data_IF_098360187624
#
_entry.id   IF_098360187624
#
_cell.length_a   1.000
_cell.length_b   1.000
_cell.length_c   1.000
_cell.angle_alpha   90.00
_cell.angle_beta   90.00
_cell.angle_gamma   90.00
#
_symmetry.space_group_name_H-M   'P 1'
#
loop_
_entity.id
_entity.type
_entity.pdbx_description
1 polymer ?
#
# COMPACT_ATOMS: atom_id res chain seq x y z
N UNK A 1 18.12 34.76 17.26
CA UNK A 1 16.92 33.96 17.92
C UNK A 1 15.65 34.80 17.34
N UNK A 2 15.29 33.47 16.71
CA UNK A 2 14.23 33.77 16.06
C UNK A 2 13.59 32.58 16.64
N UNK A 3 12.34 32.87 17.44
CA UNK A 3 11.69 31.78 17.79
C UNK A 3 10.38 31.65 16.66
N UNK A 4 10.82 30.78 15.84
CA UNK A 4 9.46 30.28 14.86
C UNK A 4 8.41 29.90 15.72
N UNK A 5 7.80 30.08 15.24
CA UNK A 5 6.23 29.57 15.78
C UNK A 5 6.10 28.04 15.24
N UNK A 6 6.15 27.05 15.66
CA UNK A 6 6.00 25.75 15.02
C UNK A 6 4.55 25.83 14.86
N UNK A 7 4.33 26.14 13.34
CA UNK A 7 2.71 25.83 13.08
C UNK A 7 2.36 24.21 13.61
N UNK A 8 1.44 24.52 14.85
CA UNK A 8 1.17 23.27 15.44
C UNK A 8 0.11 21.78 14.09
N UNK A 9 0.27 21.38 13.64
CA UNK A 9 -0.37 20.14 13.15
C UNK A 9 -1.72 20.03 13.91
N UNK A 10 -3.33 19.64 13.03
CA UNK A 10 -3.88 18.89 13.58
C UNK A 10 -4.06 17.89 14.29
N UNK A 11 -2.72 16.96 14.60
CA UNK A 11 -2.32 15.78 14.98
C UNK A 11 -2.14 16.31 16.55
N UNK A 12 -1.56 17.88 16.89
CA UNK A 12 -1.04 18.56 17.74
C UNK A 12 0.48 17.68 18.10
N UNK A 13 1.51 17.50 16.35
CA UNK A 13 2.91 17.13 16.62
C UNK A 13 3.48 18.09 16.47
N UNK A 14 4.50 18.55 17.16
CA UNK A 14 5.66 19.00 17.28
C UNK A 14 6.85 18.18 16.85
N UNK A 15 7.75 18.72 15.61
CA UNK A 15 8.64 18.62 15.28
C UNK A 15 9.78 19.20 15.91
N UNK A 16 10.11 18.51 16.91
CA UNK A 16 11.33 19.27 17.38
C UNK A 16 12.70 18.65 16.73
N UNK A 17 13.16 19.68 16.12
CA UNK A 17 15.15 19.46 16.15
C UNK A 17 15.71 18.30 17.26
N UNK A 18 16.50 17.56 17.10
CA UNK A 18 17.57 16.81 17.83
C UNK A 18 18.66 16.87 17.21
N UNK A 19 19.27 17.24 18.40
CA UNK A 19 21.06 16.98 17.89
C UNK A 19 21.36 15.41 18.40
N UNK A 20 20.89 14.62 17.89
CA UNK A 20 20.97 12.93 17.97
C UNK A 20 21.09 12.55 16.51
N UNK A 21 21.97 11.35 16.67
CA UNK A 21 22.52 11.06 15.49
C UNK A 21 21.41 9.93 14.65
N UNK A 22 21.06 10.17 13.35
CA UNK A 22 20.11 9.09 12.25
C UNK A 22 19.92 7.84 13.36
N UNK A 23 18.90 7.64 13.36
CA UNK A 23 18.68 5.96 13.56
C UNK A 23 18.88 5.32 13.25
N UNK A 24 20.03 3.94 13.77
CA UNK A 24 20.04 2.86 13.21
C UNK A 24 19.16 2.13 12.38
N UNK A 25 19.49 1.44 11.45
CA UNK A 25 18.65 0.57 10.52
C UNK A 25 17.94 -0.31 11.29
N UNK A 26 18.58 -0.92 12.47
CA UNK A 26 17.89 -1.78 13.45
C UNK A 26 17.12 -0.87 14.11
N UNK A 27 17.07 0.46 15.03
CA UNK A 27 15.79 0.50 15.06
C UNK A 27 15.12 1.08 14.86
N UNK A 28 15.18 1.88 13.53
CA UNK A 28 13.69 1.93 12.53
C UNK A 28 13.08 0.55 12.04
N UNK A 29 14.20 -0.24 11.77
CA UNK A 29 13.22 -1.90 11.32
C UNK A 29 11.71 -1.83 12.43
N UNK A 30 12.92 -1.39 13.82
CA UNK A 30 11.65 -2.26 15.20
C UNK A 30 10.58 -1.08 15.07
N UNK A 31 11.05 -0.34 15.19
CA UNK A 31 9.64 1.33 14.78
C UNK A 31 8.38 1.47 14.13
N UNK A 32 9.24 0.23 12.57
CA UNK A 32 7.75 0.05 11.70
C UNK A 32 7.36 -1.79 12.07
N UNK A 33 8.36 -2.67 12.61
CA UNK A 33 7.16 -3.46 13.19
C UNK A 33 6.56 -3.55 14.05
N UNK A 34 6.78 -2.22 15.06
CA UNK A 34 5.60 -2.21 16.04
C UNK A 34 4.75 -1.73 15.15
N UNK A 35 4.96 -0.23 14.81
CA UNK A 35 3.78 0.46 13.74
C UNK A 35 2.85 -0.49 13.45
N UNK A 36 2.98 -1.61 12.52
CA UNK A 36 2.32 -2.22 11.64
C UNK A 36 1.92 -3.14 12.11
N UNK A 37 2.49 -3.81 13.64
CA UNK A 37 2.46 -4.83 13.94
C UNK A 37 2.89 -6.25 13.06
N UNK A 38 3.46 -6.16 12.51
CA UNK A 38 4.46 -7.02 11.14
C UNK A 38 5.62 -7.35 11.95
N UNK A 39 6.36 -8.62 11.40
CA UNK A 39 7.10 -9.19 11.48
C UNK A 39 8.24 -8.75 10.03
N UNK A 40 9.29 -8.93 10.57
CA UNK A 40 10.45 -8.88 9.31
C UNK A 40 10.81 -10.70 8.98
N UNK A 41 10.85 -10.33 7.99
CA UNK A 41 10.97 -11.91 7.01
C UNK A 41 12.03 -11.37 5.72
N UNK A 42 13.02 -12.80 5.88
CA UNK A 42 13.92 -12.83 5.31
C UNK A 42 13.70 -13.34 3.62
N UNK A 43 13.86 -12.82 2.51
CA UNK A 43 13.19 -13.46 1.37
C UNK A 43 14.66 -14.22 0.88
N UNK A 44 14.51 -15.25 0.19
CA UNK A 44 15.29 -16.02 -0.51
C UNK A 44 15.62 -15.33 -1.39
N UNK A 45 14.16 -15.87 -2.48
CA UNK A 45 13.35 -15.44 -3.92
C UNK A 45 12.38 -14.85 -4.15
N UNK A 46 11.77 -14.17 -4.94
CA UNK A 46 10.62 -13.76 -5.33
C UNK A 46 10.37 -14.50 -6.94
N UNK A 47 9.54 -15.11 -6.92
CA UNK A 47 9.51 -16.37 -8.18
C UNK A 47 8.05 -15.72 -8.50
N UNK A 48 8.68 -14.75 -10.19
CA UNK A 48 7.38 -14.85 -11.03
C UNK A 48 6.42 -15.95 -11.54
N UNK A 49 5.59 -16.31 -10.77
CA UNK A 49 4.07 -17.03 -12.08
C UNK A 49 3.46 -16.41 -13.54
N UNK A 50 3.41 -17.10 -14.44
CA UNK A 50 3.25 -16.45 -15.54
C UNK A 50 2.00 -15.33 -15.61
N UNK A 51 1.89 -14.33 -15.54
CA UNK A 51 0.76 -13.81 -16.20
C UNK A 51 -0.22 -13.30 -14.12
N UNK A 52 1.04 -12.95 -13.20
CA UNK A 52 0.46 -12.37 -11.90
C UNK A 52 1.03 -13.47 -10.68
N UNK A 53 0.89 -14.53 -10.61
CA UNK A 53 1.20 -15.25 -9.18
C UNK A 53 2.61 -15.17 -9.02
N UNK A 54 2.89 -14.83 -7.63
CA UNK A 54 4.79 -14.55 -7.27
C UNK A 54 4.14 -15.58 -5.76
N UNK A 55 5.58 -15.98 -5.43
CA UNK A 55 5.74 -17.12 -4.75
C UNK A 55 6.98 -16.27 -4.01
N UNK A 56 6.85 -16.13 -2.99
CA UNK A 56 7.96 -15.22 -1.48
C UNK A 56 8.46 -16.66 -1.00
N UNK A 57 9.39 -16.59 -1.21
CA UNK A 57 10.84 -18.04 -0.31
C UNK A 57 10.96 -17.26 0.57
N UNK A 58 10.48 -17.38 2.01
CA UNK A 58 11.27 -17.13 2.95
C UNK A 58 12.23 -17.88 3.38
N UNK A 59 13.33 -17.35 4.17
CA UNK A 59 14.37 -18.23 4.70
C UNK A 59 14.15 -18.74 6.29
N UNK A 60 15.40 -19.48 6.50
CA UNK A 60 14.83 -20.37 7.53
C UNK A 60 14.62 -19.42 9.39
N UNK A 61 13.78 -19.89 9.83
CA UNK A 61 13.30 -18.45 10.72
C UNK A 61 11.99 -18.77 11.54
N UNK A 62 11.78 -17.13 10.17
CA UNK A 62 10.03 -16.72 9.97
C UNK A 62 9.20 -17.66 9.24
N UNK A 63 8.08 -18.38 10.25
CA UNK A 63 7.00 -18.86 9.86
C UNK A 63 5.67 -18.56 10.21
N UNK A 64 5.14 -18.89 9.30
CA UNK A 64 3.28 -18.51 9.71
C UNK A 64 2.81 -19.29 9.74
N UNK A 65 2.20 -19.25 10.47
CA UNK A 65 0.23 -20.70 10.43
C UNK A 65 -0.72 -20.14 9.98
N UNK A 66 -1.09 -20.57 9.34
CA UNK A 66 -2.47 -20.11 8.84
C UNK A 66 -3.63 -21.37 7.95
N UNK A 67 -4.70 -20.91 7.78
CA UNK A 67 -5.33 -22.02 7.00
C UNK A 67 -5.77 -21.35 5.95
N UNK A 68 -6.53 -22.52 4.63
CA UNK A 68 -7.13 -21.97 3.95
C UNK A 68 -7.99 -20.69 3.87
N UNK A 69 -7.69 -19.69 3.01
CA UNK A 69 -8.44 -18.62 2.93
C UNK A 69 -8.04 -17.58 4.01
N UNK A 70 -6.93 -17.56 4.60
CA UNK A 70 -6.21 -16.69 5.14
C UNK A 70 -5.23 -15.30 4.25
N UNK A 71 -4.96 -14.64 4.48
CA UNK A 71 -4.32 -13.92 3.65
C UNK A 71 -3.03 -13.23 4.46
N UNK A 72 -2.19 -12.51 3.76
CA UNK A 72 -1.25 -11.92 4.45
C UNK A 72 -1.36 -10.15 3.94
N UNK A 73 -0.42 -9.80 4.75
CA UNK A 73 -0.59 -7.93 4.26
C UNK A 73 0.87 -7.76 4.64
N UNK A 74 1.42 -7.41 3.34
CA UNK A 74 2.72 -6.62 2.80
C UNK A 74 3.06 -5.47 3.14
N UNK A 75 3.91 -5.11 4.39
CA UNK A 75 4.18 -3.41 3.85
C UNK A 75 5.34 -3.22 3.17
N UNK A 76 4.95 -2.25 2.22
CA UNK A 76 5.73 -1.46 1.17
C UNK A 76 5.81 0.13 1.21
N UNK A 77 6.99 0.23 0.79
CA UNK A 77 7.33 1.54 1.08
C UNK A 77 7.46 2.41 -0.17
N UNK A 78 6.93 3.74 -0.29
CA UNK A 78 6.85 4.92 -1.68
C UNK A 78 8.47 4.50 -2.12
N UNK A 79 8.34 5.25 -3.36
CA UNK A 79 9.44 4.84 -3.98
C UNK A 79 10.59 6.03 -3.86
N UNK A 80 11.96 5.91 -3.83
CA UNK A 80 12.53 7.04 -3.89
C UNK A 80 12.48 8.39 -4.50
N UNK A 81 12.06 8.04 -6.15
CA UNK A 81 11.50 8.94 -7.13
C UNK A 81 10.36 9.91 -5.86
N UNK A 82 9.32 9.46 -6.09
CA UNK A 82 8.59 9.85 -5.12
C UNK A 82 8.35 10.86 -3.87
N UNK A 83 9.53 9.99 -3.07
CA UNK A 83 10.05 10.89 -1.76
C UNK A 83 10.73 11.82 -2.10
N UNK A 84 11.74 11.81 -3.39
CA UNK A 84 12.61 13.06 -3.77
C UNK A 84 11.68 13.87 -4.27
N UNK A 85 11.07 13.61 -5.27
CA UNK A 85 9.99 14.60 -5.70
C UNK A 85 8.86 15.29 -4.13
N UNK A 86 8.85 14.89 -3.81
CA UNK A 86 7.78 15.40 -2.50
C UNK A 86 8.67 16.08 -1.52
N UNK A 87 9.75 15.74 -1.08
CA UNK A 87 10.91 16.76 -0.66
C UNK A 87 11.39 17.77 -1.23
N UNK A 88 11.35 18.44 -2.38
CA UNK A 88 11.56 19.24 -3.25
C UNK A 88 10.02 20.16 -3.61
N UNK A 89 8.95 19.32 -3.03
CA UNK A 89 8.00 20.07 -3.28
C UNK A 89 7.88 20.78 -1.72
N UNK A 90 8.78 20.19 -0.60
CA UNK A 90 8.13 20.46 0.47
C UNK A 90 8.63 21.85 1.21
N UNK A 91 8.36 22.58 2.16
CA UNK A 91 8.93 23.52 2.95
C UNK A 91 9.35 22.50 4.03
N UNK A 92 11.19 22.53 3.86
CA UNK A 92 12.21 21.97 5.19
C UNK A 92 12.44 22.95 6.29
N UNK A 93 11.84 24.16 6.39
CA UNK A 93 12.01 25.07 7.25
C UNK A 93 13.90 24.83 7.93
N UNK A 94 14.16 25.22 6.56
CA UNK A 94 15.75 25.04 6.95
C UNK A 94 16.27 23.45 7.41
N UNK A 95 15.60 22.47 7.64
CA UNK A 95 16.07 21.52 8.05
C UNK A 95 16.37 20.49 7.14
N UNK A 96 17.68 19.71 7.51
CA UNK A 96 17.91 18.49 5.98
C UNK A 96 16.94 17.45 6.32
N UNK A 97 16.58 16.63 5.03
CA UNK A 97 15.30 15.73 4.94
C UNK A 97 15.98 14.20 5.85
N UNK A 98 17.33 14.31 5.95
CA UNK A 98 17.58 13.79 6.78
C UNK A 98 17.95 13.38 8.03
N UNK A 99 18.08 14.47 8.39
CA UNK A 99 17.88 14.75 10.06
C UNK A 99 16.76 14.58 10.81
N UNK A 100 16.75 13.52 11.75
CA UNK A 100 15.64 13.03 12.85
C UNK A 100 15.12 14.51 13.23
N UNK A 101 13.50 13.97 13.51
CA UNK A 101 12.76 14.92 14.24
C UNK A 101 11.87 14.03 15.01
N UNK A 102 11.88 15.00 16.48
CA UNK A 102 10.93 13.56 17.55
C UNK A 102 9.64 14.33 17.15
N UNK A 103 9.31 12.76 17.18
CA UNK A 103 7.79 13.23 16.73
C UNK A 103 6.72 13.07 18.21
N UNK A 104 6.54 14.18 18.95
CA UNK A 104 5.82 14.62 20.02
C UNK A 104 4.61 14.54 19.95
N UNK A 105 3.81 14.27 21.10
CA UNK A 105 2.57 14.86 20.95
C UNK A 105 2.18 15.94 22.18
N UNK A 106 1.66 17.22 22.42
CA UNK A 106 1.42 18.00 23.11
C UNK A 106 0.26 18.13 23.90
N UNK A 107 -1.15 16.88 23.31
CA UNK A 107 -2.22 17.51 23.66
C UNK A 107 -3.37 15.52 23.88
N UNK A 108 -3.43 15.27 25.31
CA UNK A 108 -3.69 13.69 26.09
C UNK A 108 -5.12 13.95 25.09
N UNK A 109 -5.75 14.28 24.46
CA UNK A 109 -7.26 13.92 24.00
C UNK A 109 -6.56 12.72 22.50
N UNK A 110 -8.03 12.45 23.01
CA UNK A 110 -8.19 10.83 22.07
C UNK A 110 -7.82 10.54 20.28
N UNK A 111 -6.93 11.62 20.01
CA UNK A 111 -6.58 11.27 18.49
C UNK A 111 -5.39 10.17 18.48
N UNK A 112 -6.09 9.20 17.32
CA UNK A 112 -5.13 7.87 17.18
C UNK A 112 -4.83 8.85 15.75
N UNK A 113 -3.73 9.65 16.01
CA UNK A 113 -2.52 9.88 15.15
C UNK A 113 -1.70 8.30 15.42
N UNK A 114 -1.74 7.94 14.01
CA UNK A 114 -1.03 6.09 14.23
C UNK A 114 0.17 6.40 14.15
N UNK A 115 0.74 7.31 13.85
CA UNK A 115 2.27 7.60 13.45
C UNK A 115 2.85 6.99 15.03
N UNK A 116 4.06 6.23 14.50
CA UNK A 116 5.17 6.02 15.94
C UNK A 116 5.24 7.70 16.59
N UNK A 117 4.90 7.31 18.08
CA UNK A 117 5.00 8.19 19.17
C UNK A 117 6.54 8.13 19.69
N UNK A 118 6.94 8.96 19.85
CA UNK A 118 8.15 9.93 20.79
C UNK A 118 9.27 8.81 20.43
N UNK A 119 9.11 9.10 18.52
CA UNK A 119 10.47 8.30 17.82
C UNK A 119 11.17 9.88 17.28
N UNK A 120 12.47 9.63 17.21
CA UNK A 120 12.81 10.87 15.95
C UNK A 120 13.41 9.98 14.76
N UNK A 121 12.25 10.52 13.39
CA UNK A 121 12.11 10.24 12.19
C UNK A 121 12.50 11.31 11.31
N UNK A 122 13.22 11.02 9.99
CA UNK A 122 13.16 12.08 9.80
C UNK A 122 12.73 12.02 8.72
N UNK A 123 12.32 13.57 7.75
CA UNK A 123 11.42 13.72 7.07
C UNK A 123 11.21 12.36 5.87
N UNK A 124 12.11 11.93 5.63
CA UNK A 124 12.38 11.07 4.35
C UNK A 124 12.39 9.77 4.71
N UNK A 125 12.02 9.18 5.75
CA UNK A 125 11.77 7.97 6.04
C UNK A 125 10.04 8.24 6.43
N UNK A 126 10.17 9.52 7.03
CA UNK A 126 8.42 9.82 7.22
C UNK A 126 7.93 9.18 6.15
N UNK A 127 8.08 10.02 5.21
CA UNK A 127 7.37 10.39 3.60
C UNK A 127 7.41 8.88 2.78
N UNK A 128 8.65 8.52 3.33
CA UNK A 128 8.98 6.99 2.44
C UNK A 128 7.66 5.58 2.90
N UNK A 129 8.06 5.87 4.31
CA UNK A 129 6.69 4.89 4.95
C UNK A 129 5.89 4.90 5.72
N UNK A 130 5.41 6.27 6.21
CA UNK A 130 4.20 6.34 6.79
C UNK A 130 3.10 7.19 6.01
N UNK A 131 3.44 7.62 4.84
CA UNK A 131 2.69 8.41 4.44
C UNK A 131 2.29 7.87 2.81
N UNK A 132 0.49 7.99 2.44
CA UNK A 132 0.21 7.48 1.21
C UNK A 132 0.02 8.47 -0.12
N UNK A 133 1.13 9.07 -0.71
CA UNK A 133 0.98 9.73 -1.60
C UNK A 133 -0.12 9.72 -2.63
N UNK A 134 -0.31 8.64 -3.11
CA UNK A 134 -1.24 8.38 -4.04
C UNK A 134 -2.93 8.65 -3.65
N UNK A 135 -3.17 9.14 -2.47
CA UNK A 135 -5.02 9.64 -2.01
C UNK A 135 -4.88 10.32 -2.95
N UNK A 136 -6.27 10.23 -3.14
CA UNK A 136 -7.61 11.26 -3.88
C UNK A 136 -7.42 12.53 -2.78
N UNK A 137 -7.05 13.78 -3.66
CA UNK A 137 -7.00 14.80 -3.01
C UNK A 137 -8.68 15.13 -2.39
N UNK A 138 -8.88 15.65 -1.11
CA UNK A 138 -10.21 15.94 -0.82
C UNK A 138 -10.25 17.45 -0.60
N UNK A 139 -11.31 18.28 -0.67
CA UNK A 139 -11.84 19.58 0.09
C UNK A 139 -11.05 19.83 1.33
N UNK A 140 -10.95 18.79 2.19
CA UNK A 140 -10.41 19.11 3.25
C UNK A 140 -8.71 19.21 3.09
N UNK A 141 -8.20 18.10 2.40
CA UNK A 141 -6.64 18.48 1.88
C UNK A 141 -6.43 19.65 1.30
N UNK A 142 -7.24 20.42 0.38
CA UNK A 142 -6.93 21.56 -0.41
C UNK A 142 -7.39 22.80 1.06
N UNK A 143 -8.20 22.22 1.69
CA UNK A 143 -8.33 23.32 2.62
C UNK A 143 -6.99 23.86 3.78
N UNK A 144 -6.19 22.63 3.85
CA UNK A 144 -5.25 22.67 4.89
C UNK A 144 -4.01 22.82 3.56
N UNK A 145 -3.81 22.96 2.67
CA UNK A 145 -2.80 23.20 1.45
C UNK A 145 -2.84 25.04 1.53
N UNK A 146 -4.22 25.61 1.96
CA UNK A 146 -4.52 26.78 1.34
C UNK A 146 -3.15 28.03 2.09
N UNK A 147 -2.79 27.37 3.21
CA UNK A 147 -1.92 28.26 4.30
C UNK A 147 -0.84 27.91 3.92
N UNK A 148 -0.08 27.25 2.60
CA UNK A 148 1.27 27.08 2.66
C UNK A 148 1.68 27.24 1.14
N UNK A 149 1.19 28.41 0.86
CA UNK A 149 1.68 29.26 -0.56
C UNK A 149 2.54 30.34 0.10
N UNK A 150 3.74 30.08 -0.22
CA UNK A 150 4.87 31.34 0.44
C UNK A 150 5.55 32.50 -0.30
N UNK A 151 4.42 32.99 -0.71
CA UNK A 151 4.68 34.27 -1.37
C UNK A 151 3.42 34.88 -2.10
N UNK A 152 2.77 36.22 -1.56
CA UNK A 152 1.60 37.08 -2.10
C UNK A 152 2.63 37.81 -3.31
N UNK A 153 3.70 37.87 -3.01
CA UNK A 153 4.33 39.31 -3.85
C UNK A 153 4.56 38.52 -5.32
N UNK A 154 4.96 37.08 -5.69
CA UNK A 154 5.11 36.59 -7.08
C UNK A 154 3.24 36.41 -7.60
N UNK A 155 3.03 37.41 -9.06
CA UNK A 155 1.54 37.23 -9.86
C UNK A 155 1.23 35.97 -9.94
N UNK A 156 2.13 34.84 -10.01
CA UNK A 156 2.00 33.21 -10.52
C UNK A 156 1.79 32.79 -8.97
N UNK A 157 1.67 32.75 -7.68
CA UNK A 157 1.76 32.48 -6.56
C UNK A 157 0.11 32.92 -6.30
N UNK A 158 0.09 34.06 -6.46
CA UNK A 158 -1.21 34.98 -6.34
C UNK A 158 -2.53 34.21 -7.42
N UNK A 159 -2.38 34.19 -8.43
CA UNK A 159 -3.43 33.06 -9.12
C UNK A 159 -3.74 31.80 -8.81
N UNK A 160 -2.65 31.34 -8.64
CA UNK A 160 -3.31 29.81 -7.98
C UNK A 160 -3.48 29.92 -6.51
N UNK A 161 -3.19 30.25 -5.59
CA UNK A 161 -3.98 31.11 -4.24
C UNK A 161 -5.22 31.45 -4.77
N UNK A 162 -5.71 32.28 -5.61
CA UNK A 162 -7.08 32.62 -5.55
C UNK A 162 -7.76 31.52 -6.19
N UNK A 163 -7.45 30.35 -7.22
CA UNK A 163 -8.08 29.49 -7.64
C UNK A 163 -8.10 28.65 -6.19
N UNK A 164 -7.40 28.27 -5.54
CA UNK A 164 -7.30 26.81 -4.31
C UNK A 164 -8.33 27.76 -3.71
N UNK A 165 -8.81 28.59 -2.93
CA UNK A 165 -9.61 29.42 -2.35
C UNK A 165 -11.15 29.06 -3.36
N UNK A 166 -11.27 29.41 -4.46
CA UNK A 166 -12.26 29.65 -5.33
C UNK A 166 -12.72 27.87 -5.28
N UNK A 167 -11.52 27.12 -5.52
CA UNK A 167 -12.05 25.56 -5.37
C UNK A 167 -12.26 25.15 -3.64
N UNK A 168 -12.13 25.32 -2.98
CA UNK A 168 -12.51 25.28 -1.58
C UNK A 168 -14.12 26.25 -0.67
N UNK A 169 -14.38 27.11 -1.68
CA UNK A 169 -15.82 27.58 -1.67
C UNK A 169 -16.68 27.42 -1.75
N UNK A 170 -17.94 27.35 -1.31
CA UNK A 170 -19.12 26.81 -1.07
C UNK A 170 -19.89 26.58 -2.51
N UNK A 171 -19.16 27.74 -3.82
CA UNK A 171 -20.11 28.19 -5.01
C UNK A 171 -18.80 27.62 -5.66
N UNK A 172 -17.46 27.12 -5.56
CA UNK A 172 -16.67 26.33 -6.56
C UNK A 172 -16.77 24.92 -6.72
N UNK A 173 -18.08 24.34 -5.96
CA UNK A 173 -18.12 23.32 -5.81
C UNK A 173 -18.12 22.41 -7.16
N UNK A 174 -18.90 23.40 -8.26
CA UNK A 174 -18.59 22.64 -9.58
C UNK A 174 -17.33 22.39 -10.21
N UNK A 175 -16.67 23.27 -10.01
CA UNK A 175 -15.18 23.72 -10.23
C UNK A 175 -14.25 22.23 -9.60
N UNK A 176 -14.66 22.28 -8.53
CA UNK A 176 -14.06 21.41 -7.83
C UNK A 176 -14.42 19.83 -8.31
N UNK A 177 -15.88 19.38 -8.14
CA UNK A 177 -16.10 18.33 -8.98
C UNK A 177 -15.24 17.79 -9.90
N UNK A 178 -15.57 18.94 -11.30
CA UNK A 178 -14.85 18.63 -12.49
C UNK A 178 -13.59 18.91 -12.67
N UNK A 179 -12.65 19.24 -11.99
CA UNK A 179 -11.36 18.99 -12.14
C UNK A 179 -10.78 18.28 -11.01
N UNK A 180 -10.94 18.15 -10.04
CA UNK A 180 -10.58 17.03 -8.81
C UNK A 180 -10.92 16.26 -8.91
N UNK A 181 -12.06 16.26 -8.69
CA UNK A 181 -12.82 14.69 -8.24
C UNK A 181 -13.18 13.74 -9.30
N UNK A 182 -13.84 14.22 -10.30
CA UNK A 182 -14.21 13.94 -11.16
C UNK A 182 -13.11 13.14 -12.13
N UNK A 183 -12.32 13.77 -11.62
CA UNK A 183 -10.25 13.09 -12.37
C UNK A 183 -9.75 12.55 -11.03
N UNK A 184 -10.28 12.08 -10.14
CA UNK A 184 -9.76 11.63 -9.33
C UNK A 184 -8.09 11.87 -8.91
N UNK A 185 -7.88 13.21 -8.88
CA UNK A 185 -6.96 13.91 -8.97
C UNK A 185 -5.94 13.68 -7.19
N UNK A 186 -5.15 13.30 -6.87
CA UNK A 186 -4.15 12.76 -5.64
C UNK A 186 -3.47 14.01 -5.57
N UNK A 187 -3.28 14.04 -4.33
CA UNK A 187 -2.67 15.06 -3.27
C UNK A 187 -1.37 14.95 -4.54
N UNK A 188 -0.35 14.21 -4.43
CA UNK A 188 0.58 14.46 -5.58
C UNK A 188 0.32 15.70 -6.81
N UNK A 189 -0.66 15.13 -7.52
CA UNK A 189 -1.14 16.05 -8.44
C UNK A 189 -1.74 17.12 -8.07
N UNK A 190 -2.38 17.86 -7.21
CA UNK A 190 -2.41 19.10 -6.40
C UNK A 190 -1.00 19.49 -6.33
N UNK A 191 0.28 18.91 -5.88
CA UNK A 191 0.87 20.13 -5.47
C UNK A 191 2.11 19.77 -6.75
N UNK A 192 1.94 19.23 -8.12
CA UNK A 192 2.15 19.29 -9.36
C UNK A 192 1.38 20.57 -10.02
N UNK A 193 0.37 20.85 -9.65
CA UNK A 193 -0.72 21.61 -10.19
C UNK A 193 -0.58 23.04 -9.39
N UNK A 194 -0.33 23.57 -8.20
CA UNK A 194 -0.26 24.54 -7.46
C UNK A 194 1.58 24.57 -6.97
N UNK A 195 2.32 24.68 -7.60
CA UNK A 195 3.91 24.28 -7.57
C UNK A 195 3.95 25.56 -7.07
N UNK A 196 3.37 26.79 -6.56
CA UNK A 196 3.81 27.64 -5.73
C UNK A 196 3.42 27.15 -3.78
N UNK A 197 2.61 25.97 -3.57
CA UNK A 197 1.81 25.93 -2.77
C UNK A 197 3.08 24.53 -1.93
N UNK A 198 3.96 25.10 -1.11
CA UNK A 198 5.27 24.33 -0.28
C UNK A 198 4.34 23.68 1.31
N UNK A 199 3.88 22.75 1.07
CA UNK A 199 3.52 22.40 2.91
C UNK A 199 4.79 22.07 3.61
N UNK A 200 4.51 22.65 4.81
CA UNK A 200 6.03 21.89 5.73
C UNK A 200 5.76 20.48 5.97
N UNK A 201 6.52 20.12 6.87
CA UNK A 201 6.86 18.35 7.09
C UNK A 201 5.76 18.35 8.02
N UNK A 202 5.24 19.46 9.01
CA UNK A 202 4.44 18.98 9.68
C UNK A 202 2.56 19.07 9.15
N UNK A 203 2.88 19.84 8.34
CA UNK A 203 1.64 20.04 7.36
C UNK A 203 1.03 18.87 6.47
N UNK A 204 2.23 18.08 5.86
CA UNK A 204 2.25 16.52 5.46
C UNK A 204 2.08 15.78 6.37
N UNK A 205 2.34 15.46 7.39
CA UNK A 205 1.72 14.69 7.96
C UNK A 205 -0.22 14.80 8.41
N UNK A 206 -0.63 16.02 8.28
CA UNK A 206 -2.04 16.25 7.91
C UNK A 206 -2.64 16.07 6.82
N UNK A 207 -2.14 16.38 5.80
CA UNK A 207 -2.56 16.41 5.14
C UNK A 207 -2.70 14.74 4.27
N UNK A 208 -1.83 14.12 4.38
CA UNK A 208 -1.16 12.71 4.01
C UNK A 208 -2.21 11.66 4.96
N UNK A 209 -3.33 10.87 4.33
CA UNK A 209 -3.38 9.68 4.85
C UNK A 209 -2.22 8.52 5.01
N UNK A 210 -2.40 7.89 5.94
CA UNK A 210 -1.74 6.52 6.70
C UNK A 210 -1.52 5.80 5.44
N UNK A 211 0.48 5.10 5.00
CA UNK A 211 0.10 3.97 4.44
C UNK A 211 -0.39 3.01 5.09
N UNK A 212 -0.84 2.47 3.95
CA UNK A 212 -1.45 0.93 4.50
C UNK A 212 -1.08 -0.48 4.62
N UNK A 213 -0.58 -1.57 4.84
CA UNK A 213 -0.48 -2.33 4.44
C UNK A 213 -1.89 -3.13 3.33
N UNK A 214 -0.98 -3.92 2.39
CA UNK A 214 -1.28 -4.48 1.12
C UNK A 214 -1.78 -5.93 1.26
N UNK A 215 -3.15 -6.12 1.75
CA UNK A 215 -3.47 -7.87 1.82
C UNK A 215 -3.42 -8.35 0.46
N UNK A 216 -2.69 -9.91 0.72
CA UNK A 216 -2.68 -10.90 -0.21
C UNK A 216 -3.24 -11.51 -0.08
N UNK A 217 -4.42 -12.69 -0.43
CA UNK A 217 -4.98 -14.08 -0.06
C UNK A 217 -3.92 -15.51 -0.55
N UNK A 218 -3.44 -16.19 0.36
CA UNK A 218 -2.61 -17.32 0.28
C UNK A 218 -3.60 -18.50 -0.59
N UNK A 219 -2.36 -18.41 -1.56
CA UNK A 219 -2.70 -19.77 -2.60
C UNK A 219 -2.52 -21.28 -2.23
N UNK A 220 -1.52 -21.43 -0.83
CA UNK A 220 -1.27 -22.91 -0.32
C UNK A 220 -2.02 -23.39 0.51
N UNK A 221 -2.41 -24.35 0.72
CA UNK A 221 -2.88 -25.42 2.34
C UNK A 221 -1.15 -24.95 2.98
N UNK A 222 -1.44 -24.54 4.55
CA UNK A 222 -0.07 -24.22 4.90
C UNK A 222 -0.03 -25.93 5.59
N UNK A 223 1.04 -26.22 4.58
CA UNK A 223 1.76 -27.75 4.70
C UNK A 223 2.95 -27.69 5.84
N UNK A 224 3.01 -28.25 6.91
CA UNK A 224 3.79 -28.20 7.65
C UNK A 224 4.94 -27.42 7.85
N UNK A 225 4.50 -26.63 9.49
CA UNK A 225 5.94 -26.22 9.63
C UNK A 225 7.13 -26.95 10.17
N UNK A 226 7.17 -28.85 9.87
CA UNK A 226 7.99 -29.20 10.77
C UNK A 226 8.85 -29.25 9.41
N UNK A 227 10.15 -28.90 10.32
CA UNK A 227 11.98 -29.29 9.75
C UNK A 227 12.34 -27.88 9.29
N UNK A 228 13.72 -27.78 9.23
CA UNK A 228 14.27 -26.61 8.56
C UNK A 228 14.11 -25.99 7.44
N UNK A 229 13.14 -26.94 6.67
CA UNK A 229 12.66 -26.40 5.35
C UNK A 229 12.28 -24.89 5.11
N UNK A 230 12.63 -24.04 4.16
CA UNK A 230 12.24 -22.73 3.93
C UNK A 230 10.52 -22.57 3.50
N UNK A 231 9.74 -21.80 4.12
CA UNK A 231 8.45 -21.44 3.68
C UNK A 231 7.99 -20.94 2.80
N UNK A 232 7.53 -21.43 1.89
CA UNK A 232 7.00 -20.49 0.48
C UNK A 232 5.68 -19.57 0.79
N UNK A 233 4.79 -18.44 0.49
CA UNK A 233 4.02 -17.94 0.79
C UNK A 233 3.27 -17.60 -0.59
N UNK A 234 2.15 -18.32 -1.34
CA UNK A 234 2.44 -18.09 -2.48
C UNK A 234 1.10 -17.12 -2.54
N UNK A 235 0.89 -16.17 -3.37
CA UNK A 235 -0.63 -15.17 -3.77
C UNK A 235 -0.35 -14.85 -4.77
N UNK A 236 -1.50 -14.46 -5.33
CA UNK A 236 -1.82 -13.76 -6.77
C UNK A 236 -1.92 -12.49 -6.78
N UNK A 237 -1.42 -11.47 -7.86
CA UNK A 237 -2.26 -10.27 -7.86
C UNK A 237 -1.87 -9.78 -9.22
N UNK A 238 -2.89 -8.62 -9.69
CA UNK A 238 -2.62 -8.02 -11.08
C UNK A 238 -2.15 -6.87 -10.86
N UNK A 239 -0.61 -6.98 -11.48
CA UNK A 239 0.48 -5.05 -11.47
C UNK A 239 -0.49 -4.59 -12.10
N UNK A 240 -0.82 -3.27 -11.14
CA UNK A 240 -0.87 -2.02 -10.92
C UNK A 240 -0.60 -1.23 -12.10
N UNK A 241 -0.94 -0.87 -12.88
CA UNK A 241 -0.30 0.39 -14.09
C UNK A 241 -1.18 1.41 -14.22
N UNK A 242 -0.35 2.55 -14.32
CA UNK A 242 -1.21 3.43 -14.66
C UNK A 242 -0.22 4.21 -16.04
N UNK A 243 -1.15 4.56 -17.04
CA UNK A 243 -1.20 5.20 -18.52
C UNK A 243 -0.10 6.71 -17.78
N UNK A 244 0.43 7.13 -18.24
CA UNK A 244 0.86 8.40 -18.46
C UNK A 244 -0.55 9.26 -18.92
N UNK A 245 -0.60 10.36 -18.01
CA UNK A 245 -1.91 11.06 -18.54
C UNK A 245 -1.58 12.60 -18.39
N UNK A 246 -1.94 13.02 -19.49
CA UNK A 246 -1.91 14.52 -19.85
C UNK A 246 -2.28 15.21 -19.02
N UNK A 247 -2.01 16.50 -19.46
CA UNK A 247 -2.34 17.41 -18.41
C UNK A 247 -3.65 17.98 -18.60
N UNK A 248 -5.23 18.29 -17.64
CA UNK A 248 -5.94 18.20 -17.79
C UNK A 248 -6.63 19.13 -18.55
N UNK A 249 -5.85 20.55 -18.55
CA UNK A 249 -6.43 21.65 -19.10
C UNK A 249 -6.29 22.84 -18.31
N UNK A 250 -6.34 23.93 -18.65
CA UNK A 250 -5.50 25.50 -17.50
C UNK A 250 -7.41 26.15 -17.51
N UNK A 251 -7.07 26.25 -15.90
CA UNK A 251 -8.04 27.55 -15.58
C UNK A 251 -7.75 28.78 -14.95
N UNK A 252 -7.76 29.98 -15.03
CA UNK A 252 -7.55 30.74 -14.70
C UNK A 252 -6.01 30.94 -14.61
N UNK A 253 -5.51 30.67 -16.02
CA UNK A 253 -3.98 30.23 -16.48
C UNK A 253 -3.01 29.83 -15.16
N UNK A 254 -3.92 28.37 -14.48
CA UNK A 254 -3.26 27.28 -13.90
C UNK A 254 -3.50 26.33 -14.31
N UNK A 255 -2.54 25.71 -14.95
CA UNK A 255 -3.04 23.88 -15.69
C UNK A 255 -2.55 23.02 -14.57
N UNK A 256 -3.97 22.20 -14.77
CA UNK A 256 -4.03 20.91 -13.86
C UNK A 256 -3.01 19.41 -14.45
N UNK A 257 -1.89 19.64 -13.55
CA UNK A 257 -1.27 18.68 -14.10
C UNK A 257 -1.24 17.36 -13.69
N UNK A 258 -0.70 16.36 -14.14
CA UNK A 258 -0.49 14.76 -13.34
C UNK A 258 0.98 14.90 -13.09
N UNK A 259 0.62 13.80 -12.39
CA UNK A 259 2.27 13.69 -11.75
C UNK A 259 2.79 12.30 -12.07
N UNK A 260 3.80 12.00 -12.61
CA UNK A 260 3.48 10.86 -13.09
C UNK A 260 4.30 9.71 -12.29
N UNK A 261 2.95 8.90 -11.98
CA UNK A 261 2.94 7.42 -11.67
C UNK A 261 2.90 6.77 -12.32
N UNK A 262 3.85 5.68 -12.53
CA UNK A 262 3.80 4.69 -13.17
C UNK A 262 3.16 2.90 -12.95
N UNK A 263 3.17 2.68 -11.90
CA UNK A 263 2.71 1.71 -10.86
C UNK A 263 1.88 1.88 -9.64
N UNK A 264 1.16 0.95 -9.55
CA UNK A 264 0.68 0.73 -7.79
C UNK A 264 1.98 1.03 -6.85
N UNK A 265 1.79 1.18 -5.13
CA UNK A 265 2.52 1.42 -4.49
C UNK A 265 3.18 0.01 -4.17
N UNK A 266 2.59 -0.92 -3.47
CA UNK A 266 2.81 -2.34 -3.57
C UNK A 266 3.13 -3.54 -5.10
N UNK A 267 2.35 -2.92 -5.93
CA UNK A 267 2.42 -4.29 -7.16
C UNK A 267 3.78 -3.56 -7.35
N UNK A 268 4.37 -2.23 -8.01
CA UNK A 268 5.65 -1.88 -8.10
C UNK A 268 6.78 -1.84 -7.17
N UNK A 269 6.50 -1.87 -5.97
CA UNK A 269 7.48 -2.55 -5.06
C UNK A 269 7.68 -3.85 -5.10
N UNK A 270 6.94 -4.59 -5.06
CA UNK A 270 7.11 -6.26 -5.32
C UNK A 270 8.49 -6.44 -6.61
N UNK A 271 7.95 -5.88 -7.54
CA UNK A 271 8.61 -5.57 -8.83
C UNK A 271 10.59 -5.48 -8.45
N UNK A 272 10.17 -4.35 -7.64
CA UNK A 272 11.58 -3.64 -7.26
C UNK A 272 12.13 -4.75 -6.25
N UNK A 273 11.27 -5.54 -5.63
CA UNK A 273 12.08 -6.34 -4.72
C UNK A 273 12.94 -7.44 -5.37
N UNK A 274 11.86 -7.93 -6.27
CA UNK A 274 12.18 -9.36 -6.80
C UNK A 274 13.86 -8.59 -7.80
N UNK A 275 13.71 -7.51 -8.59
CA UNK A 275 15.11 -6.98 -8.94
C UNK A 275 16.23 -6.95 -8.33
N UNK A 276 15.81 -6.31 -6.77
CA UNK A 276 16.88 -6.03 -6.21
C UNK A 276 17.73 -7.80 -5.74
N UNK A 277 16.91 -8.04 -5.21
CA UNK A 277 16.91 -10.01 -5.22
C UNK A 277 17.78 -10.30 -5.90
N UNK A 278 17.66 -9.91 -7.29
CA UNK A 278 18.29 -11.21 -8.11
C UNK A 278 19.53 -10.26 -8.99
N UNK A 279 19.77 -8.90 -8.36
CA UNK A 279 21.20 -8.35 -8.81
C UNK A 279 21.85 -8.39 -7.63
N UNK A 280 21.42 -9.13 -6.25
CA UNK A 280 22.20 -8.89 -5.53
C UNK A 280 22.20 -7.84 -4.69
N UNK A 281 21.35 -6.54 -4.85
CA UNK A 281 21.78 -5.07 -4.79
C UNK A 281 21.05 -4.93 -2.62
N UNK A 282 22.05 -4.34 -2.53
CA UNK A 282 20.90 -3.69 -0.99
C UNK A 282 19.25 -3.01 -1.21
N UNK A 283 18.83 -3.90 0.21
CA UNK A 283 16.80 -4.00 -0.38
C UNK A 283 16.66 -3.57 1.39
N UNK A 284 15.44 -2.76 1.59
CA UNK A 284 14.71 -3.36 2.93
C UNK A 284 14.18 -4.20 3.61
N UNK A 285 14.52 -4.56 4.30
CA UNK A 285 13.59 -5.37 4.91
C UNK A 285 12.28 -5.75 4.37
N UNK A 286 11.64 -6.93 4.47
CA UNK A 286 10.21 -7.52 3.98
C UNK A 286 9.53 -7.46 5.69
N UNK A 287 8.48 -6.66 5.57
CA UNK A 287 7.76 -6.61 6.78
C UNK A 287 6.55 -7.18 6.07
N UNK A 288 6.10 -8.43 6.67
CA UNK A 288 4.55 -9.21 6.44
C UNK A 288 3.92 -9.49 8.15
N UNK A 289 2.56 -8.81 7.89
CA UNK A 289 1.69 -8.94 9.07
C UNK A 289 0.50 -10.41 8.35
N UNK A 290 0.62 -11.17 9.75
CA UNK A 290 -0.59 -11.56 9.47
C UNK A 290 -2.19 -10.89 9.25
N UNK A 291 -2.73 -11.45 8.03
CA UNK A 291 -4.51 -10.50 8.37
C UNK A 291 -5.16 -11.76 8.40
N UNK A 292 -5.78 -12.00 9.71
CA UNK A 292 -7.08 -12.78 10.39
C UNK A 292 -8.14 -12.51 9.52
N UNK A 293 -8.60 -13.87 9.00
CA UNK A 293 -9.86 -13.36 8.24
C UNK A 293 -10.89 -12.79 8.91
N UNK A 294 -11.31 -12.47 9.12
CA UNK A 294 -12.64 -11.71 9.88
C UNK A 294 -13.77 -11.66 9.25
N UNK A 295 -13.80 -12.36 8.19
CA UNK A 295 -15.25 -12.51 8.12
C UNK A 295 -15.50 -13.90 7.86
N UNK A 296 -14.29 -14.78 7.97
CA UNK A 296 -14.54 -16.16 8.61
C UNK A 296 -14.49 -16.78 7.29
N UNK A 297 -13.94 -16.59 6.06
CA UNK A 297 -13.34 -17.09 5.25
C UNK A 297 -12.87 -17.99 4.68
N UNK A 298 -13.12 -19.29 5.94
CA UNK A 298 -12.09 -20.34 5.73
C UNK A 298 -12.66 -21.38 4.89
N UNK A 299 -12.00 -22.46 4.36
CA UNK A 299 -12.73 -23.73 4.79
C UNK A 299 -13.89 -24.31 5.21
N UNK A 300 -14.82 -24.63 5.15
CA UNK A 300 -15.58 -25.32 5.92
C UNK A 300 -14.79 -26.16 6.83
N UNK A 301 -15.05 -26.52 8.57
CA UNK A 301 -14.68 -28.23 9.03
C UNK A 301 -14.92 -28.85 8.29
N UNK A 302 -14.19 -30.03 8.51
CA UNK A 302 -14.00 -31.61 7.60
C UNK A 302 -14.34 -32.75 8.78
N UNK A 303 -15.63 -32.49 9.09
CA UNK A 303 -15.92 -33.43 10.15
C UNK A 303 -16.51 -35.14 9.10
N UNK A 304 -15.55 -35.99 9.13
CA UNK A 304 -15.87 -36.77 8.36
C UNK A 304 -17.27 -38.23 8.81
N UNK A 305 -17.54 -37.73 9.85
CA UNK A 305 -19.19 -38.77 10.37
C UNK A 305 -20.27 -37.79 10.32
N UNK A 306 -20.45 -36.75 9.45
CA UNK A 306 -21.10 -35.80 9.53
C UNK A 306 -21.91 -35.19 8.48
N UNK A 307 -22.60 -34.30 8.30
CA UNK A 307 -23.16 -34.04 6.72
C UNK A 307 -22.62 -32.86 6.23
N UNK A 308 -21.08 -32.92 6.58
CA UNK A 308 -19.76 -32.14 6.14
C UNK A 308 -18.83 -32.52 5.02
N UNK A 309 -19.42 -33.76 3.86
CA UNK A 309 -18.91 -33.43 2.67
C UNK A 309 -20.06 -32.41 1.86
N UNK A 310 -20.33 -31.65 1.78
CA UNK A 310 -21.00 -31.03 0.94
C UNK A 310 -20.11 -30.18 -0.10
N UNK A 311 -21.11 -30.50 -0.98
CA UNK A 311 -20.30 -29.68 -2.10
C UNK A 311 -20.05 -28.21 -2.41
N UNK A 312 -18.82 -28.02 -2.50
CA UNK A 312 -18.42 -26.69 -2.61
C UNK A 312 -19.15 -26.16 -3.91
N UNK A 313 -20.10 -24.64 -4.05
CA UNK A 313 -19.70 -23.73 -5.09
C UNK A 313 -19.04 -22.69 -4.88
N UNK A 314 -17.72 -22.74 -5.67
CA UNK A 314 -16.64 -21.71 -5.63
C UNK A 314 -16.94 -20.79 -6.91
N UNK A 315 -16.87 -19.46 -6.62
CA UNK A 315 -17.03 -18.59 -7.66
C UNK A 315 -15.94 -17.44 -7.83
N UNK A 316 -15.05 -17.19 -8.57
CA UNK A 316 -14.10 -16.49 -8.54
C UNK A 316 -13.88 -15.95 -9.95
N UNK A 317 -13.74 -14.49 -9.50
CA UNK A 317 -12.69 -14.09 -10.80
C UNK A 317 -11.41 -13.08 -11.06
N UNK A 318 -10.49 -13.23 -11.97
CA UNK A 318 -9.67 -13.33 -11.98
C UNK A 318 -8.77 -13.81 -10.78
N UNK A 319 -7.76 -12.79 -10.20
CA UNK A 319 -6.94 -12.84 -9.09
C UNK A 319 -7.99 -13.53 -7.86
N UNK A 320 -9.60 -13.52 -8.45
CA UNK A 320 -9.68 -13.78 -6.55
C UNK A 320 -10.18 -15.29 -6.71
N UNK A 321 -9.34 -16.13 -7.39
CA UNK A 321 -9.21 -17.28 -7.62
C UNK A 321 -8.53 -17.78 -6.07
N UNK A 322 -7.19 -17.19 -5.92
CA UNK A 322 -6.27 -17.48 -4.65
C UNK A 322 -7.05 -18.08 -4.12
N UNK A 323 -7.60 -17.63 -3.11
CA UNK A 323 -8.21 -18.44 -1.71
C UNK A 323 -8.84 -20.41 -2.01
N UNK A 324 -9.64 -20.10 -2.96
CA UNK A 324 -9.88 -21.29 -3.60
C UNK A 324 -9.11 -22.36 -4.10
N UNK A 325 -8.18 -22.29 -4.73
CA UNK A 325 -6.85 -23.12 -4.96
C UNK A 325 -6.42 -23.46 -3.06
N UNK A 326 -5.98 -22.64 -2.62
CA UNK A 326 -5.81 -23.54 -1.15
C UNK A 326 -7.10 -24.26 -0.57
N UNK A 327 -8.62 -23.92 -0.72
CA UNK A 327 -9.51 -24.80 -0.58
C UNK A 327 -9.12 -26.31 -0.94
N UNK A 328 -8.93 -26.42 -2.25
CA UNK A 328 -8.79 -27.38 -2.76
C UNK A 328 -7.92 -27.88 -2.73
N UNK A 329 -6.36 -27.64 -2.76
CA UNK A 329 -5.50 -28.14 -2.28
C UNK A 329 -5.44 -29.04 -0.28
N UNK A 330 -6.41 -28.39 0.32
CA UNK A 330 -6.88 -28.46 1.42
C UNK A 330 -7.62 -30.01 1.57
N UNK A 331 -8.49 -29.79 0.59
CA UNK A 331 -9.52 -31.17 0.65
C UNK A 331 -8.80 -32.42 0.12
N UNK A 332 -7.72 -31.83 -0.95
CA UNK A 332 -7.05 -33.31 -1.28
C UNK A 332 -6.23 -33.57 -0.48
N UNK A 333 -5.34 -33.22 0.00
CA UNK A 333 -4.95 -33.46 1.77
C UNK A 333 -5.42 -34.61 2.47
N UNK A 334 -6.56 -34.11 2.76
CA UNK A 334 -7.97 -35.00 3.73
C UNK A 334 -8.36 -36.21 2.78
N UNK A 335 -7.80 -36.66 1.70
CA UNK A 335 -8.47 -37.51 0.94
C UNK A 335 -9.38 -37.48 0.86
N UNK A 336 -10.63 -36.53 1.09
CA UNK A 336 -11.48 -36.68 0.44
C UNK A 336 -12.22 -37.18 -1.20
N UNK A 337 -12.39 -38.18 -1.72
CA UNK A 337 -12.64 -38.37 -3.31
C UNK A 337 -13.58 -37.13 -3.59
N UNK A 338 -12.64 -35.89 -4.74
CA UNK A 338 -12.75 -35.15 -5.19
C UNK A 338 -14.22 -34.59 -5.96
N UNK A 339 -15.45 -35.59 -5.59
CA UNK A 339 -16.84 -35.74 -5.88
C UNK A 339 -17.24 -35.06 -6.33
N UNK A 340 -17.49 -33.90 -5.05
CA UNK A 340 -18.03 -32.71 -4.50
C UNK A 340 -17.75 -30.87 -4.92
N UNK A 341 -17.53 -30.62 -6.05
CA UNK A 341 -17.11 -29.56 -5.70
C UNK A 341 -17.85 -28.96 -7.56
N UNK A 342 -18.06 -27.95 -6.91
CA UNK A 342 -17.84 -26.63 -8.74
C UNK A 342 -17.59 -25.32 -8.62
N UNK A 343 -16.55 -25.60 -9.40
CA UNK A 343 -15.25 -24.40 -9.40
C UNK A 343 -15.89 -23.19 -10.56
N UNK A 344 -16.59 -22.16 -10.81
CA UNK A 344 -16.98 -21.68 -11.71
C UNK A 344 -15.72 -20.14 -11.49
N UNK A 345 -15.45 -20.18 -12.72
CA UNK A 345 -14.21 -19.11 -13.34
C UNK A 345 -15.45 -18.20 -14.08
N UNK A 346 -15.27 -17.19 -13.67
CA UNK A 346 -15.64 -15.87 -14.28
C UNK A 346 -14.48 -14.61 -14.70
N UNK A 347 -14.51 -14.74 -16.23
CA UNK A 347 -13.18 -14.26 -16.65
C UNK A 347 -13.09 -14.22 -17.87
N UNK A 348 -12.37 -13.04 -18.52
CA UNK A 348 -12.53 -12.62 -20.02
C UNK A 348 -11.18 -13.11 -21.06
N UNK A 349 -10.03 -13.59 -19.95
CA UNK A 349 -8.88 -13.94 -20.89
C UNK A 349 -7.93 -15.37 -20.21
N UNK A 350 -7.66 -16.57 -20.97
CA UNK A 350 -7.27 -17.33 -20.06
C UNK A 350 -5.99 -17.50 -19.43
N UNK A 351 -5.72 -17.59 -18.01
CA UNK A 351 -4.37 -17.18 -17.24
C UNK A 351 -3.10 -18.53 -17.66
N UNK A 352 -2.36 -18.39 -18.36
CA UNK A 352 -1.78 -19.61 -18.40
C UNK A 352 -0.90 -20.13 -17.08
N UNK A 353 -1.08 -19.34 -15.75
CA UNK A 353 -1.08 -19.66 -14.86
C UNK A 353 -2.34 -20.29 -14.02
N UNK A 354 -3.30 -19.52 -14.14
CA UNK A 354 -4.25 -20.17 -13.54
C UNK A 354 -4.72 -21.65 -14.27
N UNK A 355 -4.39 -21.73 -15.49
CA UNK A 355 -4.53 -22.87 -16.40
C UNK A 355 -3.00 -24.13 -15.72
N UNK A 356 -1.89 -23.47 -15.52
CA UNK A 356 -0.61 -24.34 -14.96
C UNK A 356 -1.50 -24.75 -13.53
N UNK A 357 -1.83 -23.57 -12.60
CA UNK A 357 -2.77 -24.27 -11.29
C UNK A 357 -3.36 -25.51 -11.19
N UNK A 358 -4.60 -24.97 -12.96
CA UNK A 358 -5.65 -25.85 -13.20
C UNK A 358 -5.14 -27.00 -13.45
N UNK A 359 -3.94 -27.01 -14.08
CA UNK A 359 -3.81 -28.12 -14.81
C UNK A 359 -2.69 -28.99 -13.72
N UNK A 360 -2.13 -28.77 -13.33
CA UNK A 360 -1.12 -29.66 -11.72
C UNK A 360 -2.61 -30.21 -11.28
N UNK A 361 -3.65 -29.30 -11.13
CA UNK A 361 -4.60 -30.01 -10.36
C UNK A 361 -5.56 -30.90 -10.65
N UNK A 362 -5.76 -30.57 -12.44
CA UNK A 362 -6.51 -31.30 -13.19
C UNK A 362 -7.11 -32.89 -13.03
N UNK A 363 -5.61 -33.40 -12.93
CA UNK A 363 -5.79 -35.07 -12.64
C UNK A 363 -7.23 -35.61 -11.37
N UNK A 364 -7.46 -34.54 -10.68
CA UNK A 364 -8.78 -34.84 -10.02
C UNK A 364 -9.56 -33.91 -10.00
N UNK A 365 -10.02 -32.55 -11.19
CA UNK A 365 -11.37 -31.87 -11.05
C UNK A 365 -12.41 -32.63 -12.00
N UNK A 366 -12.94 -32.95 -11.87
CA UNK A 366 -14.24 -32.81 -13.28
C UNK A 366 -15.03 -32.15 -13.71
N UNK A 367 -15.05 -30.52 -12.47
CA UNK A 367 -16.33 -29.92 -12.96
C UNK A 367 -15.67 -28.37 -12.80
N UNK A 368 -15.12 -27.74 -13.92
CA UNK A 368 -14.81 -26.46 -13.87
C UNK A 368 -15.37 -26.24 -14.97
N UNK A 369 -15.84 -24.77 -15.04
CA UNK A 369 -16.80 -23.86 -15.34
C UNK A 369 -15.98 -23.25 -15.96
N UNK A 370 -15.34 -22.58 -16.85
CA UNK A 370 -15.63 -21.25 -17.70
C UNK A 370 -16.53 -20.69 -17.83
N UNK A 371 -16.59 -19.25 -17.31
CA UNK A 371 -17.88 -18.64 -18.51
C UNK A 371 -16.87 -16.95 -18.62
N UNK A 372 -17.00 -16.86 -20.21
CA UNK A 372 -16.22 -15.72 -21.05
C UNK A 372 -17.51 -14.84 -20.62
N UNK A 373 -16.90 -13.46 -20.15
CA UNK A 373 -17.97 -12.72 -19.92
C UNK A 373 -17.35 -11.28 -20.68
#
# INVERSE_FOLDING_TARGET
MRSGNAALSHYGMKLVEVDTAPLSVVEFSKILQNHYCADTCDVSSVERLNEGGIILCLKEGTKFVYTPGDSISLICSNTDDDVSWLLDHTDLEGISPDQPLLISKEQPKKSTSGLPRNACISPRLLIRHFLELHAPASRRTLNLLANHFNSDTCSTTRVQKALFHQLIAREGVPLYNRWIRDNNMTIMDILATFDACHPTVAALLDIFPLLRPRAYSLVDECTGCGGNSHQELTFVYTRVEFCATEDLGTVHGVTFRRYLRRHGTCTGWLEGLRKSLTSGSPRDDLLVSFRENLNKFHHPSVDISSKENAPLILIAAGTGIAPFISFLQYRRRQRQQVRRFLLIILGSKKSSFIDNIITKTRSYFFNIIYVSL
#
